data_IF_049989980860
#
_entry.id   IF_049989980860
#
_cell.length_a   1.000
_cell.length_b   1.000
_cell.length_c   1.000
_cell.angle_alpha   90.00
_cell.angle_beta   90.00
_cell.angle_gamma   90.00
#
_symmetry.space_group_name_H-M   'P 1'
#
loop_
_entity.id
_entity.type
_entity.pdbx_description
1 polymer ?
#
# COMPACT_ATOMS: atom_id res chain seq x y z
N UNK A 1 -3.28 -0.25 38.86
CA UNK A 1 -2.48 0.32 37.81
C UNK A 1 -2.10 -0.64 36.41
N UNK A 2 -3.40 -0.45 35.65
CA UNK A 2 -3.40 -1.40 34.54
C UNK A 2 -1.84 -1.08 33.70
N UNK A 3 -1.21 -2.61 33.03
CA UNK A 3 -0.20 -2.45 32.32
C UNK A 3 -0.94 -2.13 30.61
N UNK A 4 -0.33 -1.12 30.34
CA UNK A 4 -0.39 -0.92 29.41
C UNK A 4 0.02 -1.53 28.45
N UNK A 5 -0.59 -2.97 27.85
CA UNK A 5 0.41 -4.20 27.25
C UNK A 5 0.71 -3.33 25.25
N UNK A 6 1.49 -2.84 25.46
CA UNK A 6 2.05 -2.19 24.35
C UNK A 6 1.98 -3.42 22.91
N UNK A 7 0.87 -3.48 22.72
CA UNK A 7 0.67 -3.99 21.46
C UNK A 7 1.38 -4.47 20.30
N UNK A 8 2.57 -4.93 19.92
CA UNK A 8 3.64 -4.75 18.89
C UNK A 8 2.70 -4.63 17.33
N UNK A 9 3.42 -3.99 16.80
CA UNK A 9 3.12 -3.17 15.56
C UNK A 9 3.09 -4.32 14.81
N UNK A 10 2.21 -4.69 14.13
CA UNK A 10 2.59 -5.74 12.38
C UNK A 10 3.37 -4.95 11.54
N UNK A 11 4.86 -5.62 11.57
CA UNK A 11 5.84 -5.25 10.47
C UNK A 11 6.29 -6.14 9.56
N UNK A 12 6.39 -5.51 8.24
CA UNK A 12 7.32 -6.17 7.32
C UNK A 12 8.95 -5.96 7.10
N UNK A 13 9.64 -6.88 7.33
CA UNK A 13 10.97 -6.36 6.69
C UNK A 13 11.00 -6.82 5.04
N UNK A 14 11.76 -5.29 4.65
CA UNK A 14 12.24 -5.23 3.31
C UNK A 14 13.16 -4.71 3.06
N UNK A 15 13.90 -5.27 4.16
CA UNK A 15 15.81 -5.07 3.54
C UNK A 15 16.43 -3.64 4.37
N UNK A 16 16.48 -2.88 3.75
CA UNK A 16 16.76 -1.10 3.97
C UNK A 16 15.55 -0.50 4.58
N UNK A 17 14.39 -0.74 4.83
CA UNK A 17 13.21 -0.45 4.81
C UNK A 17 12.46 -1.19 5.58
N UNK A 18 11.45 -0.95 6.42
CA UNK A 18 10.08 -1.97 6.60
C UNK A 18 8.84 -1.35 6.52
N UNK A 19 7.62 -2.19 5.81
CA UNK A 19 6.44 -2.00 6.74
C UNK A 19 6.09 -1.40 7.81
N UNK A 20 5.11 -1.27 8.04
CA UNK A 20 4.76 -0.91 9.70
C UNK A 20 2.89 -0.49 9.59
N UNK A 21 2.38 -0.62 10.56
CA UNK A 21 1.41 0.01 11.14
C UNK A 21 1.37 1.23 11.18
N UNK A 22 0.25 2.28 11.06
CA UNK A 22 0.53 3.78 11.11
C UNK A 22 0.35 4.20 12.52
N UNK A 23 0.57 4.90 12.84
CA UNK A 23 0.47 5.21 14.71
C UNK A 23 -0.13 6.88 14.52
N UNK A 24 -0.70 7.49 14.84
CA UNK A 24 -1.89 8.47 15.10
C UNK A 24 -0.34 9.56 15.26
N UNK A 25 0.91 9.43 15.35
CA UNK A 25 2.22 10.06 15.45
C UNK A 25 2.82 10.38 14.04
N UNK A 26 2.26 9.43 13.23
CA UNK A 26 2.57 9.16 11.57
C UNK A 26 1.93 10.45 11.04
N UNK A 27 0.72 10.95 11.13
CA UNK A 27 0.02 12.03 10.86
C UNK A 27 0.07 12.98 10.08
N UNK A 28 1.25 13.84 10.82
CA UNK A 28 2.26 15.03 10.26
C UNK A 28 3.03 14.58 8.84
N UNK A 29 3.85 13.45 8.89
CA UNK A 29 4.39 12.65 7.92
C UNK A 29 3.61 12.56 6.92
N UNK A 30 2.62 11.45 7.38
CA UNK A 30 1.75 11.14 6.06
C UNK A 30 0.80 12.58 5.57
N UNK A 31 0.92 13.45 5.96
CA UNK A 31 -0.02 14.87 5.78
C UNK A 31 0.87 15.33 4.50
N UNK A 32 2.51 15.91 5.26
CA UNK A 32 3.30 16.67 4.53
C UNK A 32 3.80 15.89 2.75
N UNK A 33 3.44 14.50 3.25
CA UNK A 33 3.85 13.62 1.68
C UNK A 33 2.92 13.91 0.86
N UNK A 34 1.26 13.69 1.46
CA UNK A 34 0.49 13.30 0.57
C UNK A 34 -0.05 14.69 0.10
N UNK A 35 0.68 15.97 0.46
CA UNK A 35 0.27 17.44 0.16
C UNK A 35 1.29 17.78 -0.93
N UNK A 36 2.87 16.87 -1.14
CA UNK A 36 3.39 16.92 -2.09
C UNK A 36 2.77 17.45 -3.46
N UNK A 37 3.16 18.37 -4.62
CA UNK A 37 2.38 18.62 -5.62
C UNK A 37 2.71 17.28 -6.39
N UNK A 38 3.52 16.26 -6.70
CA UNK A 38 3.62 15.21 -7.56
C UNK A 38 2.80 14.24 -6.81
N UNK A 39 2.52 13.75 -5.87
CA UNK A 39 1.76 13.06 -5.16
C UNK A 39 0.20 13.42 -5.12
N UNK A 40 -0.02 14.52 -4.71
CA UNK A 40 -1.44 15.24 -5.08
C UNK A 40 -1.80 15.10 -6.53
N UNK A 41 -1.27 15.03 -7.32
CA UNK A 41 -1.27 15.08 -8.68
C UNK A 41 -2.51 13.68 -8.93
N UNK A 42 -1.38 12.56 -8.74
CA UNK A 42 -2.19 11.20 -9.12
C UNK A 42 -3.06 10.41 -7.78
N UNK A 43 -2.76 10.72 -6.42
CA UNK A 43 -3.51 10.56 -5.17
C UNK A 43 -4.28 11.68 -4.59
N UNK A 44 -5.20 12.48 -5.28
CA UNK A 44 -5.76 13.55 -4.74
C UNK A 44 -6.73 13.45 -3.61
N UNK A 45 -7.09 12.21 -3.18
CA UNK A 45 -7.94 11.69 -2.63
C UNK A 45 -7.13 11.60 -0.93
N UNK A 46 -6.02 11.36 -0.78
CA UNK A 46 -4.81 11.43 0.25
C UNK A 46 -4.38 12.56 0.84
N UNK A 47 -4.60 14.14 0.13
CA UNK A 47 -5.04 15.26 0.27
C UNK A 47 -5.65 15.41 1.59
N UNK A 48 -4.96 16.41 2.53
CA UNK A 48 -5.97 16.41 3.34
C UNK A 48 -5.29 17.61 4.36
N UNK A 49 -5.96 18.24 5.27
CA UNK A 49 -5.63 18.99 6.65
C UNK A 49 -4.45 17.96 7.65
N UNK A 50 -4.30 18.68 8.54
CA UNK A 50 -2.89 17.76 9.43
C UNK A 50 -4.48 17.25 10.08
N UNK A 51 -4.96 18.05 10.68
CA UNK A 51 -6.38 17.97 11.90
C UNK A 51 -6.82 16.73 11.09
N UNK A 52 -7.54 16.17 9.72
CA UNK A 52 -8.15 15.40 9.10
C UNK A 52 -7.39 14.11 9.03
N UNK A 53 -5.53 14.11 9.10
CA UNK A 53 -4.68 13.18 8.92
C UNK A 53 -4.72 12.62 10.13
N UNK A 54 -4.68 12.91 11.10
CA UNK A 54 -5.16 12.84 12.12
C UNK A 54 -6.17 12.16 12.91
N UNK A 55 -7.94 12.15 12.47
CA UNK A 55 -9.00 11.90 12.16
C UNK A 55 -8.76 10.26 11.20
N UNK A 56 -8.47 10.32 10.22
CA UNK A 56 -8.17 9.94 9.21
C UNK A 56 -7.80 8.18 9.79
N UNK A 57 -6.51 8.46 10.77
CA UNK A 57 -5.37 7.67 10.90
C UNK A 57 -6.45 6.86 12.03
N UNK A 58 -6.68 8.00 12.98
CA UNK A 58 -7.61 7.35 14.41
C UNK A 58 -8.95 6.64 14.31
N UNK A 59 -9.59 6.94 13.66
CA UNK A 59 -11.00 6.80 12.91
C UNK A 59 -11.14 5.61 12.19
N UNK A 60 -9.85 5.51 11.04
CA UNK A 60 -10.68 4.41 9.94
C UNK A 60 -9.54 3.34 9.43
N UNK A 61 -7.85 4.21 9.82
CA UNK A 61 -7.06 3.57 9.09
C UNK A 61 -6.33 2.50 9.85
N UNK A 62 -6.14 2.86 11.72
CA UNK A 62 -5.96 1.75 12.61
C UNK A 62 -6.95 0.58 12.78
N UNK A 63 -8.35 0.93 12.86
CA UNK A 63 -9.63 -0.21 12.76
C UNK A 63 -9.46 -0.96 11.67
N UNK A 64 -9.24 -0.49 10.23
CA UNK A 64 -9.02 -1.31 9.17
C UNK A 64 -8.04 -2.28 8.98
N UNK A 65 -6.90 -2.07 9.46
CA UNK A 65 -5.76 -2.20 9.55
C UNK A 65 -6.02 -3.65 10.95
N UNK A 66 -6.75 -3.20 11.99
CA UNK A 66 -7.22 -4.18 13.00
C UNK A 66 -7.58 -5.19 12.27
N UNK A 67 -8.80 -4.80 11.78
CA UNK A 67 -9.61 -6.06 11.23
C UNK A 67 -9.28 -6.67 9.87
N UNK A 68 -8.53 -6.18 9.11
CA UNK A 68 -7.46 -7.08 8.21
C UNK A 68 -6.31 -7.82 8.96
N UNK A 69 -6.10 -7.60 9.80
CA UNK A 69 -4.89 -8.57 10.35
C UNK A 69 -5.80 -9.58 11.30
N UNK A 70 -6.87 -9.40 11.92
CA UNK A 70 -7.24 -10.17 12.66
C UNK A 70 -8.02 -11.37 11.66
N UNK A 71 -8.59 -10.49 10.43
CA UNK A 71 -9.38 -11.94 9.56
C UNK A 71 -7.85 -12.84 8.55
N UNK A 72 -6.77 -12.07 9.11
CA UNK A 72 -5.56 -13.24 7.83
C UNK A 72 -5.68 -14.13 9.15
N UNK A 73 -5.51 -13.64 10.75
CA UNK A 73 -5.07 -14.87 11.58
C UNK A 73 -6.59 -16.12 11.54
N UNK A 74 -7.83 -15.67 11.13
CA UNK A 74 -9.06 -16.50 11.86
C UNK A 74 -9.84 -16.85 10.96
N UNK A 75 -9.83 -16.20 9.16
CA UNK A 75 -10.39 -16.63 8.31
C UNK A 75 -9.37 -17.00 7.13
N UNK A 76 -8.05 -16.57 6.79
CA UNK A 76 -7.53 -16.20 5.85
C UNK A 76 -8.46 -15.35 4.40
N UNK A 77 -9.57 -15.23 5.15
CA UNK A 77 -10.46 -14.47 3.80
C UNK A 77 -10.35 -13.13 4.13
N UNK A 78 -9.50 -12.02 3.55
CA UNK A 78 -9.82 -10.46 3.29
C UNK A 78 -10.18 -9.90 2.41
N UNK A 79 -11.36 -10.34 1.35
CA UNK A 79 -11.99 -10.08 0.61
C UNK A 79 -12.24 -8.40 0.75
N UNK A 80 -13.22 -8.27 1.59
CA UNK A 80 -13.51 -6.63 2.48
C UNK A 80 -12.54 -5.96 3.04
N UNK A 81 -11.72 -6.22 3.43
CA UNK A 81 -10.59 -5.67 4.35
C UNK A 81 -9.71 -5.01 3.99
N UNK A 82 -9.39 -3.82 3.90
CA UNK A 82 -8.18 -3.07 3.75
C UNK A 82 -6.73 -2.96 4.61
N UNK A 83 -5.55 -2.78 4.19
CA UNK A 83 -4.19 -2.81 4.68
C UNK A 83 -3.70 -1.40 4.48
N UNK A 84 -3.47 -0.72 5.34
CA UNK A 84 -2.34 0.27 4.72
C UNK A 84 -1.57 0.96 5.75
N UNK A 85 -0.20 0.45 5.49
CA UNK A 85 1.30 0.49 5.81
C UNK A 85 1.99 1.03 5.43
N UNK A 86 2.74 2.11 6.59
CA UNK A 86 3.87 2.99 6.59
C UNK A 86 5.00 2.80 5.88
N UNK A 87 5.55 2.80 5.07
CA UNK A 87 7.20 2.83 4.55
C UNK A 87 8.25 3.39 5.12
N UNK A 88 9.11 2.61 6.06
CA UNK A 88 10.14 3.23 6.91
C UNK A 88 11.41 2.95 6.38
N UNK A 89 12.43 3.77 6.93
CA UNK A 89 13.59 3.66 6.69
C UNK A 89 14.35 3.16 7.75
N UNK A 90 14.85 1.70 8.01
CA UNK A 90 15.47 1.28 9.14
C UNK A 90 16.49 2.07 9.48
N UNK A 91 17.59 3.24 9.00
CA UNK A 91 18.57 3.76 9.65
C UNK A 91 17.94 5.15 10.58
N UNK A 92 16.58 5.25 10.41
CA UNK A 92 16.07 6.35 10.93
C UNK A 92 15.12 6.69 11.24
N UNK A 93 14.24 5.07 11.25
CA UNK A 93 12.56 5.67 11.52
C UNK A 93 11.99 6.17 10.85
N UNK A 94 12.37 6.89 9.58
CA UNK A 94 11.55 7.90 9.10
C UNK A 94 10.60 7.11 8.29
N UNK A 95 9.26 7.85 8.16
CA UNK A 95 8.51 7.91 7.58
C UNK A 95 8.72 8.01 6.26
N UNK A 96 8.82 7.50 4.78
CA UNK A 96 9.35 8.15 3.81
C UNK A 96 7.78 7.66 2.70
N UNK A 97 6.79 7.13 3.13
CA UNK A 97 5.54 6.72 2.16
C UNK A 97 4.48 5.88 2.65
N UNK A 98 4.25 5.51 1.68
CA UNK A 98 2.93 3.95 2.38
C UNK A 98 2.76 3.38 1.17
N UNK A 99 2.57 2.25 1.41
CA UNK A 99 1.74 0.87 1.12
C UNK A 99 0.45 0.30 0.94
N UNK A 100 -0.37 0.04 0.15
CA UNK A 100 -1.58 -0.52 0.64
C UNK A 100 -2.15 -1.68 -0.53
N UNK A 101 -3.17 -2.38 0.24
CA UNK A 101 -3.80 -3.25 -0.38
C UNK A 101 -5.39 -2.85 -0.07
N UNK A 102 -6.44 -3.30 -1.56
CA UNK A 102 -7.44 -2.75 -0.86
C UNK A 102 -7.96 -3.50 -2.10
N UNK A 103 -9.62 -3.83 -1.86
CA UNK A 103 -10.20 -3.78 -3.05
C UNK A 103 -10.61 -3.09 -4.52
N UNK A 104 -10.88 -2.96 -5.53
CA UNK A 104 -10.81 -1.92 -6.36
C UNK A 104 -12.02 -2.46 -7.40
N UNK A 105 -13.51 -1.58 -6.78
CA UNK A 105 -14.35 -2.07 -7.17
C UNK A 105 -14.73 -1.59 -8.85
N UNK A 106 -14.29 -0.77 -9.43
CA UNK A 106 -13.73 -1.01 -10.56
C UNK A 106 -13.29 -1.78 -11.53
N UNK A 107 -12.47 -2.37 -11.25
CA UNK A 107 -12.00 -3.83 -11.88
C UNK A 107 -12.62 -5.05 -11.23
N UNK A 108 -13.17 -5.84 -12.10
CA UNK A 108 -13.68 -7.32 -12.51
C UNK A 108 -12.96 -7.77 -11.16
N UNK A 109 -13.97 -8.55 -10.63
CA UNK A 109 -13.32 -9.52 -9.84
C UNK A 109 -12.67 -10.68 -10.66
N UNK A 110 -11.16 -11.06 -9.95
CA UNK A 110 -10.56 -10.86 -8.65
C UNK A 110 -10.23 -9.13 -8.29
N UNK A 111 -10.48 -8.10 -7.45
CA UNK A 111 -10.63 -6.99 -7.85
C UNK A 111 -9.56 -6.55 -6.96
N UNK A 112 -8.48 -7.22 -6.23
CA UNK A 112 -7.66 -6.82 -5.12
C UNK A 112 -6.75 -5.70 -5.66
N UNK A 113 -6.34 -4.62 -5.26
CA UNK A 113 -5.50 -4.25 -5.52
C UNK A 113 -3.82 -3.74 -4.90
N UNK A 114 -2.46 -3.30 -5.19
CA UNK A 114 -1.51 -3.13 -4.47
C UNK A 114 -1.71 -1.50 -4.80
N UNK A 115 -1.24 -0.55 -4.19
CA UNK A 115 -0.57 0.52 -4.07
C UNK A 115 0.30 1.14 -3.41
N UNK A 116 0.90 1.95 -3.90
CA UNK A 116 1.62 2.87 -2.75
C UNK A 116 1.84 4.29 -3.20
N UNK A 117 2.93 4.93 -2.88
CA UNK A 117 3.43 6.47 -2.74
C UNK A 117 4.66 6.73 -1.59
N UNK A 118 5.52 6.84 -2.64
CA UNK A 118 6.81 7.56 -2.32
C UNK A 118 7.22 8.69 -2.21
N UNK A 119 7.65 9.82 -0.67
CA UNK A 119 8.08 10.95 -1.22
C UNK A 119 9.15 11.36 -2.26
N UNK A 120 8.97 12.64 -2.80
CA UNK A 120 9.81 13.19 -3.93
C UNK A 120 10.91 12.86 -3.31
N UNK A 121 11.32 12.92 -2.15
CA UNK A 121 13.26 12.84 -1.78
C UNK A 121 13.83 11.88 -1.47
N UNK A 122 12.87 10.54 -1.02
CA UNK A 122 13.27 9.12 -1.50
C UNK A 122 12.58 8.24 -2.87
N UNK A 123 12.23 9.10 -3.98
CA UNK A 123 12.03 8.45 -5.33
C UNK A 123 13.80 7.72 -6.00
N UNK A 124 13.16 7.06 -6.80
CA UNK A 124 14.53 6.52 -7.36
C UNK A 124 15.84 5.74 -6.28
N UNK A 125 15.31 5.43 -5.02
CA UNK A 125 16.52 4.72 -4.66
C UNK A 125 15.90 2.83 -4.49
N UNK A 126 14.82 2.57 -4.99
CA UNK A 126 14.52 0.95 -5.46
C UNK A 126 13.27 1.11 -3.73
N UNK A 127 13.11 2.07 -3.11
CA UNK A 127 12.29 1.97 -1.87
C UNK A 127 11.24 1.47 -2.30
N UNK A 128 10.13 1.99 -2.98
CA UNK A 128 8.83 1.24 -3.53
C UNK A 128 8.66 0.01 -3.99
N UNK A 129 9.95 -0.34 -4.58
CA UNK A 129 9.66 -2.10 -5.52
C UNK A 129 9.65 -3.11 -4.34
N UNK A 130 10.72 -2.59 -3.56
CA UNK A 130 10.94 -3.25 -1.94
C UNK A 130 10.08 -3.39 -1.20
N UNK A 131 9.42 -2.21 -1.22
CA UNK A 131 8.12 -2.31 -0.32
C UNK A 131 6.71 -3.03 -0.74
N UNK A 132 6.52 -2.74 -1.94
CA UNK A 132 5.68 -3.47 -2.73
C UNK A 132 5.69 -5.12 -2.92
N UNK A 133 6.95 -5.60 -3.25
CA UNK A 133 7.44 -6.83 -2.92
C UNK A 133 7.51 -7.23 -1.66
N UNK A 134 7.57 -6.81 -0.91
CA UNK A 134 7.64 -7.32 0.53
C UNK A 134 5.65 -7.11 1.06
N UNK A 135 5.04 -6.03 0.52
CA UNK A 135 4.02 -6.46 0.40
C UNK A 135 2.99 -7.93 -0.02
N UNK A 136 3.52 -7.51 -1.30
CA UNK A 136 2.65 -9.20 -1.92
C UNK A 136 3.26 -10.14 -1.49
N UNK A 137 4.70 -10.38 -0.83
CA UNK A 137 5.00 -11.94 -0.54
C UNK A 137 4.09 -11.94 0.57
N UNK A 138 4.02 -11.44 1.76
CA UNK A 138 2.92 -11.45 2.56
C UNK A 138 1.73 -11.88 2.29
N UNK A 139 1.09 -10.80 1.55
CA UNK A 139 -0.43 -11.37 0.87
C UNK A 139 -0.37 -12.81 0.33
N UNK A 140 0.74 -13.15 -1.23
CA UNK A 140 0.98 -14.30 -0.92
C UNK A 140 0.95 -15.74 0.02
N UNK A 141 1.59 -15.40 1.01
CA UNK A 141 1.99 -16.71 1.89
C UNK A 141 1.19 -16.28 2.91
N UNK A 142 0.39 -15.50 3.30
CA UNK A 142 -0.60 -15.44 4.75
C UNK A 142 -1.98 -15.21 3.96
N UNK A 143 -2.24 -15.40 3.10
CA UNK A 143 -3.68 -15.22 2.62
C UNK A 143 -4.43 -16.23 1.57
N UNK A 144 -5.37 -16.20 0.92
CA UNK A 144 -6.08 -17.55 0.04
C UNK A 144 -6.00 -16.50 -1.56
N UNK A 145 -5.33 -15.39 -1.25
CA UNK A 145 -5.05 -14.51 -2.55
C UNK A 145 -4.34 -15.05 -3.35
N UNK A 146 -5.34 -15.54 -5.11
CA UNK A 146 -4.44 -16.13 -6.03
C UNK A 146 -4.09 -14.99 -6.96
N UNK A 147 -4.60 -13.86 -6.76
CA UNK A 147 -4.56 -12.47 -8.53
C UNK A 147 -4.44 -11.42 -7.24
N UNK A 148 -3.42 -10.76 -7.27
CA UNK A 148 -3.29 -9.24 -6.90
C UNK A 148 -2.96 -8.34 -8.98
N UNK A 149 -3.97 -7.23 -8.61
CA UNK A 149 -4.06 -5.67 -9.71
C UNK A 149 -3.25 -5.09 -9.24
N UNK A 150 -2.91 -4.05 -10.14
CA UNK A 150 -2.34 -2.92 -9.94
C UNK A 150 -2.93 -1.54 -11.29
N UNK A 151 -3.05 -0.44 -10.94
CA UNK A 151 -3.48 0.84 -12.29
C UNK A 151 -2.51 1.31 -11.90
N UNK A 152 -2.27 2.05 -13.02
CA UNK A 152 -1.44 3.21 -13.30
C UNK A 152 -1.90 4.04 -14.42
N UNK A 153 -2.07 5.50 -14.08
CA UNK A 153 -2.33 6.46 -15.02
C UNK A 153 -1.38 6.23 -16.40
N UNK A 154 -1.64 6.18 -17.55
CA UNK A 154 -0.50 6.00 -18.64
C UNK A 154 0.48 6.88 -18.97
N UNK A 155 -0.08 7.44 -18.40
CA UNK A 155 1.22 9.02 -17.89
C UNK A 155 2.05 9.12 -17.00
N UNK A 156 1.29 8.12 -15.97
CA UNK A 156 2.68 7.82 -14.89
C UNK A 156 3.62 6.84 -14.82
N UNK A 157 4.56 7.11 -15.97
CA UNK A 157 5.92 6.30 -16.19
C UNK A 157 6.87 5.68 -15.20
N UNK A 158 6.66 6.51 -13.60
CA UNK A 158 7.73 5.86 -12.73
C UNK A 158 6.87 4.69 -12.22
N UNK A 159 5.33 4.91 -12.29
CA UNK A 159 4.74 3.67 -11.70
C UNK A 159 4.61 2.27 -12.28
N UNK A 160 4.42 2.98 -13.03
CA UNK A 160 4.33 2.02 -14.84
C UNK A 160 5.16 1.09 -14.03
N UNK A 161 6.80 1.83 -14.44
CA UNK A 161 8.12 0.74 -14.58
C UNK A 161 8.19 0.38 -13.14
N UNK A 162 7.63 0.65 -11.78
CA UNK A 162 7.47 -0.13 -10.60
C UNK A 162 6.70 -1.32 -10.42
N UNK A 163 5.78 -1.33 -11.05
CA UNK A 163 4.65 -2.01 -11.01
C UNK A 163 5.16 -3.92 -11.97
N UNK A 164 5.63 -2.95 -12.88
CA UNK A 164 6.77 -4.34 -14.23
C UNK A 164 7.81 -4.87 -13.45
N UNK A 165 8.98 -4.00 -13.00
CA UNK A 165 9.57 -4.68 -11.76
C UNK A 165 9.00 -5.41 -10.32
N UNK A 166 7.87 -5.19 -10.12
CA UNK A 166 7.18 -6.21 -9.04
C UNK A 166 6.71 -7.11 -9.50
N UNK A 167 6.84 -7.26 -10.75
CA UNK A 167 6.62 -8.80 -11.65
C UNK A 167 5.27 -8.67 -12.10
N UNK A 168 4.69 -7.26 -12.47
CA UNK A 168 2.76 -7.74 -12.72
C UNK A 168 2.69 -7.37 -14.32
N UNK A 169 2.12 -8.62 -14.64
CA UNK A 169 2.21 -8.30 -16.51
C UNK A 169 0.74 -7.69 -16.83
N UNK A 170 1.25 -6.60 -17.70
CA UNK A 170 0.26 -5.97 -18.46
C UNK A 170 -1.22 -6.59 -18.92
N UNK A 171 -2.27 -6.23 -18.83
CA UNK A 171 -4.08 -7.30 -19.09
C UNK A 171 -4.18 -6.07 -20.35
N UNK A 172 -4.55 -5.24 -19.95
CA UNK A 172 -5.66 -3.99 -21.07
C UNK A 172 -5.16 -2.54 -20.08
N UNK A 173 -5.86 -1.68 -20.79
CA UNK A 173 -6.33 -0.47 -20.59
C UNK A 173 -7.42 -0.36 -19.64
N UNK A 174 -8.02 0.05 -18.84
CA UNK A 174 -9.38 0.46 -18.19
C UNK A 174 -9.60 1.99 -18.14
N UNK A 175 -10.74 2.19 -18.69
CA UNK A 175 -11.59 3.82 -18.45
C UNK A 175 -11.79 3.58 -16.69
N UNK A 176 -11.47 4.18 -16.60
CA UNK A 176 -11.82 5.44 -14.82
C UNK A 176 -12.33 6.39 -14.68
N UNK A 177 -13.84 6.62 -15.17
CA UNK A 177 -14.41 7.97 -14.88
C UNK A 177 -13.79 8.38 -16.54
N UNK A 178 -12.72 9.77 -16.35
CA UNK A 178 -12.24 10.50 -17.45
C UNK A 178 -10.63 10.37 -17.60
N UNK A 179 -10.30 8.98 -17.21
CA UNK A 179 -9.00 9.03 -16.89
C UNK A 179 -8.58 7.45 -17.65
N UNK A 180 -7.74 6.99 -18.13
CA UNK A 180 -6.84 5.86 -18.86
C UNK A 180 -6.00 5.74 -18.23
N UNK A 181 -6.22 4.22 -17.42
CA UNK A 181 -5.08 3.42 -16.64
C UNK A 181 -4.37 2.40 -17.16
N UNK A 182 -3.39 1.67 -17.46
CA UNK A 182 -2.86 0.55 -17.28
C UNK A 182 -3.31 0.11 -16.72
N UNK A 183 -3.69 -1.80 -16.77
CA UNK A 183 -3.96 -2.84 -15.75
C UNK A 183 -3.18 -3.70 -15.87
N UNK A 184 -2.66 -3.88 -14.94
CA UNK A 184 -1.97 -5.27 -14.40
C UNK A 184 -2.40 -5.82 -13.87
N UNK A 185 -2.02 -7.39 -13.82
CA UNK A 185 -2.13 -8.57 -12.81
C UNK A 185 -1.01 -8.72 -12.04
N UNK A 186 -0.98 -9.73 -11.43
CA UNK A 186 0.07 -10.68 -10.50
C UNK A 186 -0.31 -11.85 -10.38
N UNK A 187 0.03 -13.08 -10.66
CA UNK A 187 -0.34 -14.59 -10.25
C UNK A 187 0.25 -14.79 -9.49
N UNK A 188 -0.25 -15.86 -7.87
CA UNK A 188 0.85 -16.19 -7.03
C UNK A 188 1.40 -17.45 -7.88
N UNK A 189 1.16 -18.01 -8.85
CA UNK A 189 2.09 -19.27 -9.01
C UNK A 189 3.07 -18.15 -10.21
N UNK A 190 3.28 -17.29 -10.69
CA UNK A 190 3.86 -16.33 -11.37
C UNK A 190 4.84 -16.19 -10.16
N UNK A 191 4.80 -15.35 -9.14
CA UNK A 191 5.35 -14.95 -8.17
C UNK A 191 6.49 -15.91 -7.42
N UNK A 192 6.03 -17.27 -7.31
CA UNK A 192 6.90 -18.52 -6.20
C UNK A 192 8.04 -18.76 -7.54
N UNK A 193 8.12 -18.15 -8.75
CA UNK A 193 9.18 -18.16 -9.31
C UNK A 193 10.16 -17.33 -10.22
N UNK A 194 9.56 -16.49 -9.13
CA UNK A 194 10.49 -15.04 -8.83
C UNK A 194 11.83 -15.45 -7.59
#
# INVERSE_FOLDING_TARGET
>A
MGEERFTKLFKIDCGDIYLQEFTVKDAESIYKIANQPEIAKFLPDWKSTKEQRVDWIADYEIPANKAFLDAVKTTNNIDNYMLKLGIFKKATNELIGWCCTGMKEELPSPNREVMYAISNEYQNHGHATKATKGLIDYLFKETNLNVLNAIALINNVALNKVIEKCGFIYKSQQRIENQIYNHYILRKSEWIKI
#
